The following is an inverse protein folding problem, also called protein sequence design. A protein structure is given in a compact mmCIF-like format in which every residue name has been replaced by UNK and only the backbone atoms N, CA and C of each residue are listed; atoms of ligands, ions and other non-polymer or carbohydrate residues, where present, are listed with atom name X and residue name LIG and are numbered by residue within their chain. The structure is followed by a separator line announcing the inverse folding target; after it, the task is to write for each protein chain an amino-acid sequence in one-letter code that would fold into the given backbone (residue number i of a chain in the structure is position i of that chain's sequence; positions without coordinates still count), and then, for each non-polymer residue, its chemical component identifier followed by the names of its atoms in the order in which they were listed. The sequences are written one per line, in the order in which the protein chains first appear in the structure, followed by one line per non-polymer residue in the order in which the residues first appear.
data_IF_720142803504
#
_entry.id   IF_720142803504
#
_cell.length_a   1.000
_cell.length_b   1.000
_cell.length_c   1.000
_cell.angle_alpha   90.00
_cell.angle_beta   90.00
_cell.angle_gamma   90.00
#
_symmetry.space_group_name_H-M   'P 1'
#
loop_
_entity.id
_entity.type
_entity.pdbx_description
1 polymer ?
#
# COMPACT_ATOMS: atom_id res chain seq x y z
N UNK A 1 7.58 31.43 11.87
CA UNK A 1 6.73 31.77 11.01
C UNK A 1 5.92 30.67 9.77
N UNK A 2 4.88 30.41 10.40
CA UNK A 2 3.47 29.06 9.95
C UNK A 2 2.85 30.32 8.69
N UNK A 3 3.73 30.57 7.87
CA UNK A 3 2.78 31.32 7.08
C UNK A 3 3.16 30.55 5.52
N UNK A 4 1.61 29.84 5.05
CA UNK A 4 1.22 29.24 3.94
C UNK A 4 2.07 28.13 3.28
N UNK A 5 1.93 27.00 4.01
CA UNK A 5 1.95 25.52 3.46
C UNK A 5 0.80 25.04 2.74
N UNK A 6 1.38 25.67 1.32
CA UNK A 6 -0.04 24.85 0.47
C UNK A 6 -0.16 23.43 0.44
N UNK A 7 -1.30 23.51 0.00
CA UNK A 7 -1.47 21.60 0.09
C UNK A 7 -0.85 21.56 -1.51
N UNK A 8 0.09 20.45 -1.58
CA UNK A 8 0.38 19.46 -2.33
C UNK A 8 0.24 18.21 -3.13
N UNK A 9 -0.51 18.24 -4.44
CA UNK A 9 -1.64 18.00 -4.61
C UNK A 9 -0.70 16.20 -5.32
N UNK A 10 0.90 16.69 -5.74
CA UNK A 10 1.50 16.38 -6.46
C UNK A 10 2.32 15.29 -6.41
N UNK A 11 1.96 15.14 -4.71
CA UNK A 11 2.84 13.99 -3.17
C UNK A 11 1.95 13.39 -3.25
N UNK A 12 0.81 12.76 -4.28
CA UNK A 12 -0.55 11.92 -4.18
C UNK A 12 -0.31 11.17 -4.63
N UNK A 13 -1.25 9.89 -4.62
CA UNK A 13 -1.98 9.00 -5.59
C UNK A 13 -2.54 9.66 -7.07
N UNK A 14 -3.25 10.57 -6.58
CA UNK A 14 -3.88 11.41 -7.48
C UNK A 14 -3.13 11.88 -8.77
N UNK A 15 -2.04 12.72 -8.89
CA UNK A 15 -0.80 12.60 -9.63
C UNK A 15 -0.41 11.50 -10.12
N UNK A 16 -0.46 10.54 -9.11
CA UNK A 16 0.31 9.31 -10.03
C UNK A 16 -0.63 8.82 -11.12
N UNK A 17 -2.21 8.93 -11.36
CA UNK A 17 -2.92 8.59 -11.94
C UNK A 17 -2.79 8.56 -13.56
N UNK A 18 -1.88 9.65 -13.56
CA UNK A 18 -1.52 9.95 -15.40
C UNK A 18 -0.21 9.15 -15.57
N UNK A 19 0.64 9.01 -14.35
CA UNK A 19 2.42 8.67 -14.69
C UNK A 19 2.16 7.13 -14.60
N UNK A 20 2.52 6.43 -16.27
CA UNK A 20 2.95 4.98 -16.20
C UNK A 20 2.15 4.34 -15.63
N UNK A 21 2.82 2.99 -14.84
CA UNK A 21 3.15 1.99 -14.10
C UNK A 21 2.42 2.62 -12.74
N UNK A 22 2.91 3.56 -12.41
CA UNK A 22 2.49 3.89 -11.05
C UNK A 22 0.58 4.38 -10.78
N UNK A 23 -0.14 4.24 -12.10
CA UNK A 23 -1.63 4.70 -12.52
C UNK A 23 -2.36 3.25 -12.60
N UNK A 24 -1.57 1.92 -12.27
CA UNK A 24 -2.26 0.77 -12.54
C UNK A 24 -3.01 0.19 -11.67
N UNK A 25 -3.53 0.42 -10.18
CA UNK A 25 -4.19 0.27 -9.66
C UNK A 25 -3.98 1.48 -8.47
N UNK A 26 -5.32 2.03 -7.74
CA UNK A 26 -5.22 2.76 -7.34
C UNK A 26 -5.49 1.96 -5.18
N UNK A 27 -4.16 2.89 -4.17
CA UNK A 27 -4.17 2.14 -3.39
C UNK A 27 -3.90 3.90 -2.38
N UNK A 28 -5.31 4.59 -1.73
CA UNK A 28 -5.72 5.68 -1.19
C UNK A 28 -4.56 6.21 -0.73
N UNK A 29 -3.78 5.63 0.53
CA UNK A 29 -2.51 6.44 1.09
C UNK A 29 -1.01 6.30 0.62
N UNK A 30 -1.21 5.80 -0.79
CA UNK A 30 0.46 5.71 -1.45
C UNK A 30 0.81 7.35 -1.57
N UNK A 31 1.91 7.49 -1.15
CA UNK A 31 2.93 9.31 -1.73
C UNK A 31 3.34 8.67 -2.69
N UNK A 32 3.78 10.45 -2.80
CA UNK A 32 3.70 10.83 -4.49
C UNK A 32 5.26 10.38 -5.54
N UNK A 33 4.82 9.75 -6.27
CA UNK A 33 6.31 9.96 -7.18
C UNK A 33 7.46 10.82 -6.93
N UNK A 34 6.80 12.15 -7.17
CA UNK A 34 7.65 13.27 -7.31
C UNK A 34 8.86 13.17 -5.64
N UNK A 35 8.31 12.99 -4.70
CA UNK A 35 8.84 12.99 -3.67
C UNK A 35 10.00 12.10 -3.92
N UNK A 36 9.76 10.56 -3.95
CA UNK A 36 11.30 10.19 -4.20
C UNK A 36 12.29 10.21 -5.39
N UNK A 37 11.55 10.81 -6.51
CA UNK A 37 12.41 11.53 -7.52
C UNK A 37 13.03 12.59 -6.72
N UNK A 38 13.16 13.32 -6.27
CA UNK A 38 13.68 14.52 -5.49
C UNK A 38 14.52 13.94 -4.71
N UNK A 39 14.49 12.97 -3.49
CA UNK A 39 15.23 12.13 -2.63
C UNK A 39 16.30 11.46 -3.15
N UNK A 40 16.09 10.92 -4.30
CA UNK A 40 17.16 10.14 -5.34
C UNK A 40 18.12 11.19 -6.57
N UNK A 41 17.20 12.55 -6.73
CA UNK A 41 18.05 12.85 -7.50
C UNK A 41 19.88 13.67 -7.35
N UNK A 42 20.10 13.21 -6.92
CA UNK A 42 21.49 13.57 -6.21
C UNK A 42 22.12 12.30 -5.79
N UNK A 43 21.60 11.12 -6.00
CA UNK A 43 22.67 10.27 -6.22
C UNK A 43 22.78 9.41 -7.76
N UNK A 44 24.57 10.04 -7.67
CA UNK A 44 25.35 9.54 -8.83
C UNK A 44 25.76 8.29 -9.08
N UNK A 45 25.67 7.43 -8.32
CA UNK A 45 25.97 5.90 -8.57
C UNK A 45 24.91 5.37 -8.60
N UNK A 46 24.88 3.66 -8.85
CA UNK A 46 23.54 2.27 -9.18
C UNK A 46 23.61 2.33 -6.98
N UNK A 47 22.85 2.98 -6.63
CA UNK A 47 22.36 2.54 -5.07
C UNK A 47 21.50 1.28 -4.75
N UNK A 48 21.18 1.08 -3.89
CA UNK A 48 20.41 -0.09 -3.12
C UNK A 48 19.49 0.84 -2.63
N UNK A 49 18.23 1.34 -2.97
CA UNK A 49 16.94 1.41 -2.29
C UNK A 49 16.19 0.63 -1.33
N UNK A 50 15.79 0.43 -0.11
CA UNK A 50 14.86 0.18 0.36
C UNK A 50 13.53 0.71 0.58
N UNK A 51 12.38 0.22 0.54
CA UNK A 51 10.93 0.30 0.99
C UNK A 51 10.46 -0.57 1.82
N UNK A 52 10.68 -0.76 3.30
CA UNK A 52 10.02 -1.60 4.44
C UNK A 52 8.85 -1.72 4.36
N UNK A 53 7.68 -0.77 3.50
CA UNK A 53 6.53 -1.10 3.89
C UNK A 53 6.22 -0.40 2.49
N UNK A 54 6.42 -1.60 1.28
CA UNK A 54 6.10 -1.21 -0.11
C UNK A 54 4.89 -0.65 -0.87
N UNK A 55 3.80 -1.36 -0.46
CA UNK A 55 2.17 -0.90 -0.61
C UNK A 55 2.31 -0.80 -2.20
N UNK A 56 2.50 -0.06 -2.65
CA UNK A 56 2.21 -0.32 -4.63
C UNK A 56 3.60 -0.14 -5.09
N UNK A 57 4.36 -0.39 -4.37
CA UNK A 57 5.78 -0.41 -4.87
C UNK A 57 6.02 0.96 -5.79
N UNK A 58 5.94 1.87 -5.22
CA UNK A 58 6.18 3.40 -5.73
C UNK A 58 7.50 3.59 -5.53
N UNK A 59 8.19 3.77 -4.06
CA UNK A 59 9.52 3.98 -4.09
C UNK A 59 10.21 2.88 -5.00
N UNK A 60 9.91 1.57 -5.05
CA UNK A 60 10.94 0.53 -5.51
C UNK A 60 11.34 0.74 -7.30
N UNK A 61 9.73 1.29 -7.90
CA UNK A 61 9.25 1.50 -9.41
C UNK A 61 10.20 2.59 -9.55
N UNK A 62 10.04 3.67 -8.68
CA UNK A 62 10.85 5.28 -9.21
C UNK A 62 12.23 5.08 -8.79
N UNK A 63 12.82 4.04 -7.97
CA UNK A 63 14.10 3.86 -7.99
C UNK A 63 14.99 3.07 -9.18
N UNK A 64 14.03 2.00 -9.63
CA UNK A 64 14.38 1.01 -10.70
C UNK A 64 14.44 2.28 -11.92
N UNK A 65 13.34 3.14 -11.96
CA UNK A 65 13.22 3.59 -13.30
C UNK A 65 14.31 4.57 -13.65
N UNK A 66 15.12 5.04 -12.57
CA UNK A 66 16.30 5.82 -12.12
C UNK A 66 17.56 4.71 -12.40
N UNK A 67 17.32 3.56 -13.03
CA UNK A 67 18.47 2.67 -12.82
C UNK A 67 18.99 2.13 -11.43
N UNK A 68 18.41 2.69 -10.45
CA UNK A 68 18.68 1.95 -8.86
C UNK A 68 18.38 0.15 -8.89
N UNK A 69 18.68 -0.44 -7.81
CA UNK A 69 18.46 -1.38 -7.67
C UNK A 69 17.94 -1.10 -6.27
N UNK A 70 16.55 -1.88 -6.27
CA UNK A 70 15.59 -1.75 -5.03
C UNK A 70 15.19 -2.74 -4.21
N UNK A 71 14.84 -2.77 -3.14
CA UNK A 71 14.55 -3.87 -2.29
C UNK A 71 12.75 -3.50 -1.75
N UNK A 72 12.05 -3.92 -1.81
CA UNK A 72 10.86 -3.55 -0.87
C UNK A 72 10.26 -4.64 0.32
N UNK A 73 9.65 -4.87 1.26
CA UNK A 73 9.01 -5.38 1.78
C UNK A 73 7.71 -5.43 2.39
N UNK A 74 6.41 -6.66 2.39
CA UNK A 74 5.21 -6.13 2.87
C UNK A 74 4.76 -7.30 3.22
N UNK A 75 3.42 -7.06 4.17
CA UNK A 75 3.07 -8.55 4.76
C UNK A 75 2.31 -9.26 3.73
N UNK A 76 1.46 -8.07 2.80
CA UNK A 76 0.03 -8.73 2.12
C UNK A 76 0.68 -9.05 0.75
N UNK A 77 0.07 -10.69 0.75
CA UNK A 77 0.98 -11.06 -0.52
C UNK A 77 -0.08 -10.72 -1.83
N UNK A 78 -0.97 -9.64 -2.01
CA UNK A 78 -1.38 -9.15 -3.20
C UNK A 78 -0.43 -8.06 -3.44
N UNK A 79 -0.28 -7.47 -2.00
CA UNK A 79 0.97 -5.92 -2.45
C UNK A 79 2.12 -6.19 -2.88
N UNK A 80 2.77 -7.65 -2.49
CA UNK A 80 3.80 -8.03 -2.95
C UNK A 80 3.33 -8.89 -4.50
N UNK A 81 2.73 -9.32 -4.68
CA UNK A 81 2.19 -9.80 -5.88
C UNK A 81 2.13 -8.84 -6.73
N UNK A 82 1.56 -7.92 -6.91
CA UNK A 82 1.33 -6.31 -7.57
C UNK A 82 2.45 -5.88 -7.44
N UNK A 83 3.33 -5.55 -6.80
CA UNK A 83 5.07 -4.86 -6.76
C UNK A 83 5.50 -5.34 -7.69
N UNK A 84 5.72 -7.22 -7.42
CA UNK A 84 6.66 -7.65 -8.29
C UNK A 84 6.18 -7.69 -9.97
N UNK A 85 4.53 -7.66 -10.12
CA UNK A 85 4.44 -7.64 -11.23
C UNK A 85 4.49 -6.15 -12.01
N UNK A 86 4.07 -4.97 -11.80
CA UNK A 86 4.21 -3.72 -11.45
C UNK A 86 5.45 -3.40 -11.80
N UNK A 87 6.72 -3.82 -11.34
CA UNK A 87 8.17 -3.43 -11.80
C UNK A 87 9.20 -4.54 -12.74
N UNK A 88 8.36 -5.50 -13.57
CA UNK A 88 9.06 -6.52 -14.24
C UNK A 88 9.06 -5.80 -15.96
N UNK A 89 9.69 -6.14 -16.28
CA UNK A 89 9.83 -6.17 -18.12
C UNK A 89 9.40 -6.92 -18.66
N UNK A 90 8.72 -6.62 -19.12
CA UNK A 90 7.35 -7.48 -20.25
C UNK A 90 8.48 -7.62 -21.78
N UNK A 91 8.32 -8.65 -22.20
CA UNK A 91 8.72 -8.35 -23.73
C UNK A 91 7.56 -8.81 -24.96
N UNK A 92 7.80 -7.72 -25.83
CA UNK A 92 6.78 -7.25 -27.07
C UNK A 92 6.17 -8.25 -27.09
N UNK A 93 6.66 -9.68 -27.43
CA UNK A 93 5.83 -10.79 -27.43
C UNK A 93 4.62 -11.44 -26.56
N UNK A 94 4.78 -11.13 -25.27
CA UNK A 94 4.02 -11.36 -24.12
C UNK A 94 2.97 -10.54 -24.45
N UNK A 95 3.12 -8.86 -24.45
CA UNK A 95 2.34 -7.96 -24.77
C UNK A 95 1.31 -8.17 -25.92
N UNK A 96 1.75 -8.47 -27.34
CA UNK A 96 1.14 -9.05 -28.48
C UNK A 96 -0.25 -10.31 -27.57
N UNK A 97 0.43 -11.29 -27.38
CA UNK A 97 -0.10 -12.52 -27.04
C UNK A 97 -1.12 -12.32 -25.89
N UNK A 98 -0.76 -11.13 -24.36
CA UNK A 98 -1.74 -10.68 -24.09
C UNK A 98 -3.32 -10.15 -24.72
N UNK A 99 -2.98 -9.50 -25.72
CA UNK A 99 -4.09 -8.51 -26.27
C UNK A 99 -4.80 -9.38 -27.11
N UNK A 100 -4.23 -10.98 -27.92
CA UNK A 100 -4.62 -11.43 -28.75
C UNK A 100 -5.86 -12.89 -27.72
N UNK A 101 -5.34 -13.25 -26.81
CA UNK A 101 -5.96 -13.80 -25.48
C UNK A 101 -7.07 -13.18 -24.99
N UNK A 102 -6.76 -12.24 -24.66
CA UNK A 102 -8.09 -11.04 -23.85
C UNK A 102 -9.48 -10.73 -25.15
N UNK A 103 -9.04 -10.26 -26.25
CA UNK A 103 -10.02 -10.49 -27.49
C UNK A 103 -10.77 -12.01 -27.23
N UNK A 104 -10.18 -13.33 -27.13
CA UNK A 104 -10.88 -15.17 -27.25
C UNK A 104 -11.59 -14.58 -26.03
N UNK A 105 -11.14 -14.34 -24.63
CA UNK A 105 -11.86 -14.24 -23.23
C UNK A 105 -13.11 -13.40 -23.52
N UNK A 106 -13.33 -12.47 -23.82
CA UNK A 106 -14.19 -11.52 -24.28
C UNK A 106 -15.52 -12.59 -25.05
N UNK A 107 -14.77 -13.39 -26.07
CA UNK A 107 -15.72 -13.96 -26.57
C UNK A 107 -16.30 -15.16 -25.97
N UNK A 108 -15.54 -15.90 -25.43
CA UNK A 108 -15.69 -17.02 -24.26
C UNK A 108 -16.50 -16.42 -22.84
N UNK A 109 -16.16 -15.60 -22.41
CA UNK A 109 -17.50 -15.45 -21.12
C UNK A 109 -18.65 -15.07 -21.60
N UNK A 110 -19.25 -14.87 -22.03
CA UNK A 110 -20.49 -14.48 -23.30
C UNK A 110 -21.06 -15.51 -22.73
N UNK A 111 -20.54 -16.46 -22.94
CA UNK A 111 -21.28 -18.02 -23.42
C UNK A 111 -21.24 -18.20 -21.50
N UNK A 112 -20.53 -17.96 -20.75
CA UNK A 112 -20.73 -18.69 -19.00
C UNK A 112 -20.92 -17.71 -18.45
N UNK A 113 -21.82 -16.66 -19.40
CA UNK A 113 -23.43 -15.63 -18.41
C UNK A 113 -24.34 -16.56 -17.93
N UNK A 114 -24.84 -16.77 -16.80
CA UNK A 114 -25.91 -16.88 -16.35
C UNK A 114 -25.56 -18.87 -15.94
N UNK A 115 -24.49 -19.30 -16.33
CA UNK A 115 -23.99 -20.75 -15.66
C UNK A 115 -23.38 -20.52 -13.78
N UNK A 116 -23.17 -21.65 -13.87
CA UNK A 116 -22.68 -21.38 -11.86
C UNK A 116 -20.99 -20.86 -12.19
N UNK A 117 -21.00 -19.59 -12.26
CA UNK A 117 -19.71 -19.12 -11.83
C UNK A 117 -19.31 -18.62 -10.42
N UNK A 118 -18.11 -18.83 -10.26
CA UNK A 118 -17.44 -18.65 -9.14
C UNK A 118 -17.68 -16.81 -8.60
N UNK A 119 -17.86 -16.26 -7.54
CA UNK A 119 -18.14 -15.45 -6.78
C UNK A 119 -17.42 -15.15 -5.65
N UNK A 120 -16.97 -13.61 -5.57
CA UNK A 120 -15.94 -14.08 -4.00
C UNK A 120 -17.19 -14.11 -3.28
N UNK A 121 -16.32 -14.46 -1.47
CA UNK A 121 -17.07 -14.03 -0.38
C UNK A 121 -17.32 -12.97 0.16
N UNK A 122 -17.67 -11.96 -0.71
CA UNK A 122 -17.60 -10.35 0.32
C UNK A 122 -19.19 -9.93 0.66
N UNK A 123 -18.69 -9.69 2.00
CA UNK A 123 -20.13 -9.66 2.66
C UNK A 123 -20.89 -8.18 2.27
N UNK A 124 -22.14 -8.49 1.78
CA UNK A 124 -22.96 -7.52 1.33
C UNK A 124 -21.96 -7.11 -0.11
N UNK A 125 -22.12 -7.73 -1.22
CA UNK A 125 -20.87 -7.61 -2.36
C UNK A 125 -22.27 -6.95 -3.00
N UNK A 126 -23.11 -7.04 -2.91
CA UNK A 126 -24.40 -6.34 -3.76
C UNK A 126 -24.59 -4.36 -3.15
N UNK A 127 -23.66 -4.09 -2.04
CA UNK A 127 -23.42 -2.43 -2.18
C UNK A 127 -22.21 -2.48 -3.24
N UNK A 128 -21.51 -3.15 -3.66
CA UNK A 128 -20.07 -2.77 -5.05
C UNK A 128 -20.72 -2.79 -5.88
N UNK A 129 -21.76 -3.88 -6.06
CA UNK A 129 -22.16 -4.21 -7.68
C UNK A 129 -23.27 -4.57 -7.76
N UNK A 130 -24.19 -4.15 -8.68
CA UNK A 130 -25.80 -4.32 -9.42
C UNK A 130 -25.58 -6.24 -9.34
N UNK A 131 -26.45 -7.31 -9.25
CA UNK A 131 -26.46 -8.28 -9.21
C UNK A 131 -26.11 -8.93 -10.28
N UNK A 132 -26.89 -8.11 -12.11
CA UNK A 132 -26.17 -8.19 -13.14
C UNK A 132 -24.68 -7.97 -13.66
N UNK A 133 -24.27 -6.99 -12.75
CA UNK A 133 -23.18 -6.57 -13.22
C UNK A 133 -21.81 -7.86 -12.67
N UNK A 134 -22.24 -8.41 -10.78
CA UNK A 134 -21.75 -9.20 -9.91
C UNK A 134 -21.81 -10.87 -10.70
N UNK A 135 -22.78 -11.07 -11.80
CA UNK A 135 -23.22 -12.14 -13.12
C UNK A 135 -21.56 -11.97 -14.38
N UNK A 136 -21.74 -10.82 -14.51
CA UNK A 136 -20.39 -10.29 -15.53
C UNK A 136 -19.65 -10.71 -15.37
N UNK A 137 -18.97 -10.08 -14.31
CA UNK A 137 -17.84 -10.29 -13.59
C UNK A 137 -17.22 -11.40 -13.06
N UNK A 138 -18.02 -11.89 -12.62
CA UNK A 138 -17.84 -13.97 -12.18
C UNK A 138 -17.56 -14.57 -13.84
N UNK A 139 -18.45 -14.36 -14.71
CA UNK A 139 -18.19 -14.95 -15.98
C UNK A 139 -17.02 -14.39 -16.33
N UNK A 140 -16.87 -13.62 -16.62
CA UNK A 140 -15.48 -12.70 -17.47
C UNK A 140 -14.24 -13.46 -16.32
N UNK A 141 -14.16 -13.10 -14.82
CA UNK A 141 -13.26 -13.81 -14.20
C UNK A 141 -13.11 -15.41 -14.50
N UNK A 142 -13.93 -15.94 -14.71
CA UNK A 142 -13.88 -17.41 -14.39
C UNK A 142 -13.34 -17.87 -16.10
N UNK A 143 -13.70 -16.98 -17.49
CA UNK A 143 -12.82 -17.12 -18.66
C UNK A 143 -11.55 -17.00 -17.93
N UNK A 144 -11.00 -15.50 -17.71
CA UNK A 144 -9.73 -14.99 -17.29
C UNK A 144 -8.64 -16.31 -16.55
N UNK A 145 -9.69 -16.89 -15.50
CA UNK A 145 -8.73 -18.38 -14.98
C UNK A 145 -8.65 -19.50 -15.90
N UNK A 146 -10.14 -19.78 -16.71
CA UNK A 146 -9.70 -20.68 -17.50
C UNK A 146 -8.56 -20.55 -18.87
N UNK A 147 -8.01 -19.26 -19.11
CA UNK A 147 -7.28 -18.83 -20.27
C UNK A 147 -5.83 -18.77 -19.76
N UNK A 148 -5.49 -17.98 -18.38
CA UNK A 148 -4.34 -17.62 -17.68
C UNK A 148 -4.10 -18.43 -16.67
N UNK A 149 -5.20 -18.91 -15.62
CA UNK A 149 -4.94 -19.33 -14.68
C UNK A 149 -5.24 -18.28 -13.59
N UNK A 150 -4.78 -18.60 -12.18
CA UNK A 150 -5.16 -17.86 -11.23
C UNK A 150 -4.18 -16.81 -11.20
N UNK A 151 -4.08 -15.61 -10.62
CA UNK A 151 -2.48 -14.71 -10.31
C UNK A 151 -1.87 -15.47 -9.05
N UNK A 152 -0.31 -15.48 -9.89
CA UNK A 152 0.68 -16.19 -9.55
C UNK A 152 1.80 -15.42 -9.62
N UNK A 153 2.71 -15.06 -8.18
CA UNK A 153 4.11 -14.97 -8.76
C UNK A 153 4.91 -15.22 -9.63
N UNK A 154 5.59 -14.38 -10.38
CA UNK A 154 6.45 -14.54 -11.31
C UNK A 154 5.90 -15.05 -12.93
N UNK A 155 4.38 -15.14 -12.83
CA UNK A 155 3.82 -15.16 -14.09
C UNK A 155 3.73 -13.88 -15.06
N UNK A 156 3.86 -14.11 -16.69
CA UNK A 156 3.45 -12.25 -17.47
C UNK A 156 2.28 -12.00 -17.63
N UNK A 157 1.39 -12.97 -17.31
CA UNK A 157 0.24 -12.49 -17.59
C UNK A 157 -0.75 -12.06 -16.52
N UNK A 158 0.14 -11.89 -15.59
CA UNK A 158 -0.19 -10.93 -14.34
C UNK A 158 -0.54 -9.50 -14.64
N UNK A 159 -0.46 -8.77 -15.99
CA UNK A 159 -1.08 -7.78 -16.62
C UNK A 159 -2.68 -7.83 -16.32
N UNK A 160 -3.10 -8.79 -16.60
CA UNK A 160 -4.33 -9.02 -16.89
C UNK A 160 -5.23 -8.95 -15.75
N UNK A 161 -4.54 -9.52 -14.45
CA UNK A 161 -4.76 -9.49 -13.61
C UNK A 161 -5.22 -8.02 -12.80
N UNK A 162 -3.93 -7.50 -13.01
CA UNK A 162 -4.32 -6.21 -12.61
C UNK A 162 -5.14 -5.31 -13.50
N UNK A 163 -5.46 -5.45 -14.59
CA UNK A 163 -6.57 -4.85 -15.43
C UNK A 163 -8.08 -5.34 -14.67
N UNK A 164 -8.23 -6.27 -14.69
CA UNK A 164 -9.29 -7.08 -13.71
C UNK A 164 -9.07 -6.66 -12.74
N UNK A 165 -8.56 -6.04 -11.35
CA UNK A 165 -8.30 -5.60 -10.64
C UNK A 165 -8.85 -3.90 -10.85
N UNK A 166 -8.37 -3.27 -11.97
CA UNK A 166 -8.57 -2.29 -12.15
C UNK A 166 -10.30 -2.12 -12.78
N UNK A 167 -10.61 -2.97 -13.34
CA UNK A 167 -12.22 -2.98 -14.14
C UNK A 167 -12.64 -3.01 -12.93
N UNK A 168 -12.85 -4.46 -12.01
CA UNK A 168 -13.87 -4.24 -10.74
C UNK A 168 -14.47 -3.09 -9.29
N UNK A 169 -12.70 -2.41 -9.58
CA UNK A 169 -13.60 -0.70 -8.88
C UNK A 169 -13.57 0.00 -9.72
N UNK A 170 -13.74 0.21 -11.03
CA UNK A 170 -13.93 1.28 -12.11
C UNK A 170 -15.36 1.13 -12.35
N UNK A 171 -15.80 -0.17 -12.56
CA UNK A 171 -17.22 -0.84 -12.27
C UNK A 171 -18.16 -0.57 -11.05
N UNK A 172 -17.62 -0.09 -9.72
CA UNK A 172 -18.19 -0.53 -8.81
C UNK A 172 -18.24 0.82 -8.35
N UNK A 173 -19.61 0.91 -7.20
CA UNK A 173 -20.40 2.24 -6.36
C UNK A 173 -19.48 2.17 -5.45
N UNK A 174 -17.93 1.92 -5.42
CA UNK A 174 -16.99 2.68 -4.74
C UNK A 174 -16.73 3.80 -4.84
N UNK A 175 -16.91 4.84 -3.64
CA UNK A 175 -16.35 6.21 -3.64
C UNK A 175 -14.87 6.65 -2.89
N UNK A 176 -14.00 7.31 -3.56
CA UNK A 176 -12.83 7.60 -2.87
C UNK A 176 -12.76 9.33 -2.61
N UNK A 177 -14.32 9.65 -2.34
CA UNK A 177 -14.00 11.21 -1.54
C UNK A 177 -13.73 11.61 -0.35
N UNK A 178 -13.25 10.46 0.70
CA UNK A 178 -13.05 10.11 2.05
C UNK A 178 -12.10 9.52 2.26
N UNK A 179 -11.04 9.88 3.55
CA UNK A 179 -9.72 9.38 3.54
C UNK A 179 -9.60 7.76 3.98
N UNK A 180 -10.68 6.96 3.78
CA UNK A 180 -11.04 5.11 3.93
C UNK A 180 -12.31 5.76 2.62
N UNK A 181 -12.35 4.81 1.85
CA UNK A 181 -13.01 4.04 0.73
C UNK A 181 -14.78 4.44 1.74
N UNK A 182 -15.99 4.76 0.83
CA UNK A 182 -17.04 4.77 1.19
C UNK A 182 -17.63 4.19 -0.01
N UNK A 183 -18.86 4.58 -0.17
CA UNK A 183 -20.03 3.88 -1.02
C UNK A 183 -20.95 5.42 -2.37
N UNK A 184 -21.28 4.88 -3.00
CA UNK A 184 -22.24 5.95 -3.83
C UNK A 184 -23.35 5.42 -2.89
N UNK A 185 -24.43 6.36 -3.30
CA UNK A 185 -26.08 6.34 -2.62
C UNK A 185 -26.75 5.03 -3.29
N UNK A 186 -26.03 4.89 -5.15
CA UNK A 186 -26.77 4.25 -6.04
C UNK A 186 -26.00 3.40 -6.29
N UNK A 187 -26.25 1.91 -6.70
CA UNK A 187 -25.23 0.85 -7.52
C UNK A 187 -25.84 1.47 -8.87
N UNK A 188 -24.84 1.28 -9.51
CA UNK A 188 -25.11 1.64 -11.24
C UNK A 188 -24.99 0.04 -11.74
N UNK A 189 -25.73 -0.35 -13.02
CA UNK A 189 -26.04 -1.33 -12.94
C UNK A 189 -25.51 -1.42 -14.83
N UNK A 190 -24.35 -2.46 -15.10
CA UNK A 190 -23.74 -2.45 -16.29
C UNK A 190 -23.84 -3.65 -17.18
N UNK A 191 -23.99 -3.52 -18.58
CA UNK A 191 -23.84 -4.77 -19.30
C UNK A 191 -22.74 -5.17 -19.55
N UNK A 192 -22.42 -5.89 -20.67
CA UNK A 192 -21.67 -6.21 -21.17
C UNK A 192 -20.86 -5.37 -21.99
N UNK A 193 -21.27 -4.63 -23.12
CA UNK A 193 -20.75 -3.93 -24.11
C UNK A 193 -20.30 -2.50 -23.08
N UNK A 194 -20.70 -2.34 -21.87
CA UNK A 194 -19.55 -1.44 -20.92
C UNK A 194 -18.79 -2.27 -20.32
N UNK A 195 -18.78 -3.13 -20.09
CA UNK A 195 -17.81 -3.91 -19.09
C UNK A 195 -16.60 -4.54 -20.13
N UNK A 196 -17.10 -5.13 -21.61
CA UNK A 196 -16.11 -5.34 -22.64
C UNK A 196 -15.35 -3.67 -22.95
N UNK A 197 -16.01 -2.97 -23.41
CA UNK A 197 -15.35 -1.36 -23.69
C UNK A 197 -14.03 -1.13 -22.58
N UNK A 198 -14.51 -1.08 -20.98
CA UNK A 198 -13.92 -0.46 -20.19
C UNK A 198 -12.83 -1.36 -19.73
N UNK A 199 -12.98 -2.96 -19.92
CA UNK A 199 -12.27 -3.81 -19.90
C UNK A 199 -10.33 -3.50 -21.20
N UNK A 200 -11.34 -3.51 -22.22
CA UNK A 200 -10.35 -3.57 -23.20
C UNK A 200 -9.80 -2.07 -23.25
N UNK A 201 -10.30 -1.05 -23.23
CA UNK A 201 -9.76 0.06 -22.49
C UNK A 201 -8.25 0.37 -21.34
N UNK A 202 -8.77 -0.47 -20.26
CA UNK A 202 -7.98 -1.08 -19.10
C UNK A 202 -6.90 -1.73 -19.80
N UNK A 203 -7.00 -2.78 -20.00
CA UNK A 203 -5.87 -3.51 -20.79
C UNK A 203 -5.26 -2.99 -21.82
N UNK A 204 -5.57 -1.99 -22.70
CA UNK A 204 -4.72 -1.22 -23.72
C UNK A 204 -3.83 -0.45 -22.73
N UNK A 205 -4.28 0.15 -21.92
CA UNK A 205 -3.60 1.60 -21.47
C UNK A 205 -2.50 0.74 -20.21
N UNK A 206 -2.83 -0.67 -19.66
CA UNK A 206 -1.91 -1.31 -18.92
C UNK A 206 -0.19 -1.50 -20.02
N UNK A 207 -0.67 -2.31 -21.14
CA UNK A 207 0.07 -3.18 -22.08
C UNK A 207 0.70 -1.71 -22.34
N UNK A 208 0.39 -0.81 -22.82
CA UNK A 208 1.15 0.89 -23.79
C UNK A 208 1.90 0.95 -22.53
N UNK A 209 2.10 1.12 -21.30
CA UNK A 209 3.06 1.94 -20.08
C UNK A 209 3.59 0.39 -19.52
N UNK A 210 3.43 -0.93 -19.93
CA UNK A 210 3.91 -1.95 -19.73
C UNK A 210 5.61 -2.02 -20.97
N UNK A 211 5.15 -0.94 -22.18
CA UNK A 211 6.33 -1.31 -22.92
C UNK A 211 7.63 -0.62 -23.15
N UNK A 212 7.19 -0.07 -21.70
CA UNK A 212 8.44 1.05 -21.45
C UNK A 212 9.26 0.11 -20.24
N UNK A 213 10.56 -0.26 -20.29
CA UNK A 213 11.48 -1.13 -19.84
C UNK A 213 11.98 -0.38 -18.56
N UNK A 214 12.20 -0.72 -17.73
CA UNK A 214 12.81 -0.43 -16.48
C UNK A 214 14.59 -0.75 -16.28
N UNK A 215 15.11 0.68 -16.10
CA UNK A 215 16.58 0.09 -16.19
C UNK A 215 16.98 -0.76 -15.28
N UNK A 216 16.69 -0.22 -13.92
CA UNK A 216 17.31 -0.75 -12.26
C UNK A 216 16.52 -2.29 -12.36
N UNK A 217 16.84 -2.96 -11.15
CA UNK A 217 15.81 -4.19 -10.67
C UNK A 217 15.45 -4.06 -9.68
N UNK A 218 14.00 -4.46 -9.33
CA UNK A 218 13.35 -4.78 -7.68
C UNK A 218 12.93 -5.63 -7.21
N UNK A 219 12.74 -5.99 -6.56
CA UNK A 219 12.73 -7.39 -5.38
C UNK A 219 11.50 -7.02 -4.95
N UNK A 220 9.89 -7.19 -4.78
CA UNK A 220 9.25 -7.16 -3.42
C UNK A 220 9.14 -8.63 -2.56
N UNK A 221 9.56 -8.25 -1.61
CA UNK A 221 8.88 -9.83 -0.88
C UNK A 221 8.54 -9.90 0.74
N UNK A 222 8.09 -11.11 0.92
CA UNK A 222 7.16 -11.27 2.04
C UNK A 222 8.18 -10.97 3.47
N UNK A 223 8.28 -10.08 4.27
CA UNK A 223 9.36 -9.86 4.93
C UNK A 223 8.36 -9.01 5.80
N UNK A 224 7.91 -8.97 7.25
CA UNK A 224 7.87 -8.69 8.46
C UNK A 224 8.44 -7.25 8.80
N UNK A 225 8.32 -6.10 8.65
CA UNK A 225 9.63 -4.91 9.06
C UNK A 225 9.90 -4.62 10.27
N UNK A 226 9.20 -5.57 11.35
CA UNK A 226 9.66 -5.57 12.81
C UNK A 226 10.42 -6.68 13.00
N UNK A 227 11.07 -7.52 12.42
CA UNK A 227 12.13 -8.71 12.18
C UNK A 227 13.05 -8.71 11.06
N UNK A 228 13.50 -7.68 10.31
CA UNK A 228 14.47 -7.90 9.07
C UNK A 228 15.73 -8.73 9.48
N UNK A 229 16.21 -9.86 9.05
CA UNK A 229 17.32 -10.62 9.50
C UNK A 229 18.15 -10.36 8.71
N UNK A 230 18.09 -10.48 7.21
CA UNK A 230 19.56 -10.53 6.46
C UNK A 230 18.80 -10.34 4.83
N UNK A 231 19.72 -9.56 4.33
CA UNK A 231 19.21 -9.74 2.58
C UNK A 231 20.37 -10.24 1.84
N UNK A 232 21.15 -11.59 2.45
CA UNK A 232 22.16 -12.28 1.35
C UNK A 232 23.52 -11.48 2.02
N UNK A 233 23.38 -10.96 2.71
CA UNK A 233 25.05 -9.70 2.85
C UNK A 233 24.97 -8.76 1.99
N UNK A 234 23.50 -8.28 1.02
CA UNK A 234 23.51 -7.01 0.41
C UNK A 234 23.04 -6.07 1.85
N UNK A 235 23.98 -4.72 1.25
CA UNK A 235 23.64 -3.54 2.36
C UNK A 235 22.87 -2.15 1.78
N UNK A 236 22.21 -1.59 2.18
CA UNK A 236 21.59 -0.66 1.97
C UNK A 236 22.09 1.07 1.93
N UNK A 237 22.11 1.80 1.38
CA UNK A 237 22.88 2.58 0.14
C UNK A 237 21.58 4.24 0.91
N UNK A 238 20.21 3.43 1.17
CA UNK A 238 19.09 4.52 0.99
C UNK A 238 17.94 3.64 1.56
N UNK A 239 17.27 4.34 2.25
CA UNK A 239 15.84 3.89 2.85
C UNK A 239 14.87 5.23 2.55
N UNK A 240 14.16 5.16 1.79
CA UNK A 240 12.58 5.82 1.38
C UNK A 240 11.61 4.84 1.63
N UNK A 241 10.64 5.92 2.86
CA UNK A 241 9.53 4.97 3.06
C UNK A 241 8.07 5.72 3.25
N UNK A 242 7.24 4.86 3.13
CA UNK A 242 6.10 6.04 4.21
C UNK A 242 4.76 4.74 4.57
N UNK A 243 5.78 4.48 5.97
CA UNK A 243 5.18 3.42 6.87
C UNK A 243 3.66 3.75 7.28
N UNK A 244 2.37 2.99 7.36
CA UNK A 244 1.34 3.38 8.29
C UNK A 244 1.21 4.38 9.02
N UNK A 245 0.27 5.12 9.38
CA UNK A 245 0.26 6.47 9.81
C UNK A 245 -0.83 6.50 11.45
N UNK A 246 -0.36 6.26 12.92
CA UNK A 246 -1.36 6.22 13.73
C UNK A 246 -2.61 6.66 13.95
N UNK A 247 -3.56 5.85 13.16
CA UNK A 247 -4.78 6.88 12.46
C UNK A 247 -6.01 5.89 12.64
N UNK A 248 -5.70 4.18 12.64
CA UNK A 248 -6.43 2.80 12.93
C UNK A 248 -7.08 3.04 11.14
N UNK A 249 -6.12 3.66 10.33
CA UNK A 249 -6.85 3.53 8.82
C UNK A 249 -6.43 1.57 8.31
N UNK A 250 -7.60 1.33 8.23
CA UNK A 250 -6.74 -0.54 7.71
C UNK A 250 -6.83 -0.22 6.02
N UNK A 251 -5.65 -0.35 5.40
CA UNK A 251 -5.12 -0.70 4.57
C UNK A 251 -5.56 -2.12 3.81
N UNK A 252 -5.74 -3.25 4.29
CA UNK A 252 -6.38 -3.92 4.23
C UNK A 252 -7.61 -3.77 3.66
N UNK A 253 -8.46 -3.57 4.42
CA UNK A 253 -10.03 -3.04 3.86
C UNK A 253 -10.16 -2.76 2.72
N UNK A 254 -9.11 -1.50 2.10
CA UNK A 254 -9.30 -0.80 0.60
C UNK A 254 -8.79 -2.19 -0.38
N UNK A 255 -8.44 -2.72 -0.13
CA UNK A 255 -7.69 -3.73 -1.01
C UNK A 255 -8.81 -5.41 -0.97
N UNK A 256 -9.55 -5.32 -0.03
CA UNK A 256 -10.31 -6.37 0.39
C UNK A 256 -11.24 -6.63 -1.18
N UNK A 257 -11.46 -5.85 -2.15
CA UNK A 257 -12.49 -6.38 -3.21
C UNK A 257 -11.54 -7.02 -4.21
N UNK A 258 -9.73 -6.52 -4.43
CA UNK A 258 -8.69 -6.77 -5.44
C UNK A 258 -8.87 -8.24 -4.84
N UNK A 259 -8.19 -8.45 -3.20
CA UNK A 259 -7.70 -9.54 -2.82
C UNK A 259 -8.58 -10.86 -2.94
N UNK A 260 -10.18 -10.28 -3.11
CA UNK A 260 -11.12 -11.45 -2.76
C UNK A 260 -11.73 -12.13 -4.56
N UNK A 261 -11.31 -11.03 -5.32
CA UNK A 261 -11.51 -11.72 -6.72
C UNK A 261 -10.24 -12.05 -6.97
N UNK A 262 -9.02 -11.58 -6.94
CA UNK A 262 -8.01 -12.32 -6.61
C UNK A 262 -7.70 -13.96 -6.12
N UNK A 263 -8.41 -14.35 -5.14
CA UNK A 263 -8.08 -15.55 -4.39
C UNK A 263 -6.52 -15.12 -2.96
N UNK A 264 -6.31 -13.89 -3.08
CA UNK A 264 -5.57 -13.30 -2.22
C UNK A 264 -6.48 -13.27 -0.76
N UNK A 265 -7.91 -13.32 -0.76
CA UNK A 265 -8.35 -13.74 0.61
C UNK A 265 -9.24 -14.50 0.01
N UNK A 266 -9.65 -15.90 0.85
CA UNK A 266 -10.57 -16.67 0.60
C UNK A 266 -12.02 -16.63 1.65
N UNK A 267 -11.57 -15.91 3.01
CA UNK A 267 -12.20 -15.99 3.95
C UNK A 267 -11.82 -14.49 4.86
N UNK A 268 -13.02 -13.96 5.93
CA UNK A 268 -13.29 -12.85 6.33
C UNK A 268 -11.90 -12.87 7.60
N UNK A 269 -11.58 -14.24 8.01
CA UNK A 269 -10.76 -14.02 9.08
C UNK A 269 -9.52 -13.91 8.93
N UNK A 270 -8.89 -14.11 7.20
CA UNK A 270 -7.57 -13.79 7.13
C UNK A 270 -7.32 -12.24 6.42
N UNK A 271 -8.19 -11.18 6.12
CA UNK A 271 -8.00 -10.15 6.45
C UNK A 271 -7.90 -9.41 7.81
N UNK A 272 -8.30 -9.87 8.55
CA UNK A 272 -8.00 -10.09 10.11
C UNK A 272 -6.91 -10.21 11.07
N UNK A 273 -6.24 -11.10 10.63
CA UNK A 273 -5.11 -11.43 10.86
C UNK A 273 -3.68 -10.70 9.98
N UNK A 274 -3.92 -10.22 8.64
CA UNK A 274 -3.19 -9.05 8.06
C UNK A 274 -3.55 -7.77 8.98
N UNK A 275 -4.79 -7.50 8.98
CA UNK A 275 -4.31 -6.24 9.99
C UNK A 275 -4.11 -6.39 11.00
N UNK A 276 -3.93 -7.39 11.74
CA UNK A 276 -3.43 -7.84 13.31
C UNK A 276 -1.14 -7.41 13.02
N UNK A 277 -1.03 -8.16 12.07
CA UNK A 277 0.25 -7.95 11.28
C UNK A 277 1.03 -6.40 11.03
N UNK A 278 0.25 -5.99 10.74
CA UNK A 278 0.03 -4.81 9.77
C UNK A 278 0.48 -3.94 11.44
N UNK A 279 1.27 -2.63 11.39
CA UNK A 279 2.05 -2.04 12.38
C UNK A 279 0.78 -0.84 13.25
N UNK A 280 0.91 -1.43 14.16
CA UNK A 280 -0.19 -0.93 15.37
C UNK A 280 -1.65 -2.11 15.51
N UNK A 281 -1.39 -2.65 15.09
CA UNK A 281 -2.90 -3.32 14.59
C UNK A 281 -4.16 -2.63 14.37
N UNK A 282 -4.38 -2.89 13.42
CA UNK A 282 -5.28 -1.77 12.82
C UNK A 282 -6.72 -1.79 13.07
N UNK A 283 -7.56 -3.13 12.96
CA UNK A 283 -8.58 -3.02 12.65
C UNK A 283 -9.23 -4.46 12.89
N UNK A 284 -10.39 -4.71 12.98
CA UNK A 284 -11.48 -6.33 13.29
C UNK A 284 -10.74 -6.46 14.33
N UNK A 285 -9.91 -8.30 14.65
CA UNK A 285 -9.83 -8.41 15.90
C UNK A 285 -8.37 -8.11 16.26
N UNK A 286 -8.05 -6.80 15.80
CA UNK A 286 -7.01 -6.06 16.62
C UNK A 286 -7.40 -5.84 17.78
N UNK A 287 -8.90 -4.56 17.80
CA UNK A 287 -9.61 -4.40 18.73
C UNK A 287 -9.33 -5.45 20.17
N UNK A 288 -10.04 -6.79 20.13
CA UNK A 288 -9.90 -7.11 20.83
C UNK A 288 -8.32 -7.92 21.22
N UNK A 289 -8.02 -8.11 20.78
CA UNK A 289 -6.03 -8.48 20.72
C UNK A 289 -5.61 -7.35 21.35
N UNK A 290 -5.88 -5.87 21.15
CA UNK A 290 -4.99 -4.89 22.03
C UNK A 290 -5.37 -5.18 23.33
N UNK A 291 -6.79 -5.39 24.21
CA UNK A 291 -6.95 -5.30 25.57
C UNK A 291 -6.26 -6.37 26.00
N UNK A 292 -5.66 -7.64 24.97
CA UNK A 292 -4.90 -8.35 26.07
C UNK A 292 -3.58 -8.10 26.29
N UNK A 293 -2.98 -7.61 24.78
CA UNK A 293 -1.44 -7.10 24.34
C UNK A 293 -0.82 -5.83 25.71
N UNK A 294 0.21 -6.78 25.83
CA UNK A 294 1.29 -6.25 26.86
C UNK A 294 2.46 -5.82 25.90
N UNK A 295 3.25 -4.25 26.64
CA UNK A 295 4.50 -4.31 26.14
C UNK A 295 5.52 -5.48 26.12
N UNK A 296 5.97 -6.01 25.62
CA UNK A 296 7.36 -7.40 26.08
C UNK A 296 8.56 -6.20 26.27
N UNK A 297 9.73 -6.48 26.96
CA UNK A 297 10.86 -6.03 27.38
C UNK A 297 11.59 -5.54 26.21
N UNK A 298 11.34 -3.97 26.01
CA UNK A 298 11.84 -3.07 25.24
C UNK A 298 12.01 -1.73 25.74
N UNK A 299 13.30 -1.47 26.04
CA UNK A 299 12.82 0.56 26.45
C UNK A 299 12.33 1.05 25.68
N UNK A 300 11.39 1.70 25.37
CA UNK A 300 10.69 2.62 24.40
C UNK A 300 11.68 4.47 24.58
N UNK A 301 11.56 5.49 24.34
CA UNK A 301 11.31 6.11 25.20
C UNK A 301 10.32 6.95 25.99
N UNK A 302 10.91 7.65 27.02
CA UNK A 302 9.89 8.79 28.05
C UNK A 302 8.80 9.34 27.47
N UNK A 303 9.03 10.16 26.17
CA UNK A 303 7.87 10.84 25.68
C UNK A 303 7.28 10.21 24.39
N UNK A 304 7.50 8.79 24.13
CA UNK A 304 6.23 7.95 23.96
C UNK A 304 5.24 7.82 24.93
N UNK A 305 5.95 7.02 25.66
CA UNK A 305 5.22 6.87 27.34
C UNK A 305 4.46 7.96 28.07
N UNK A 306 4.83 9.25 28.26
CA UNK A 306 3.98 10.32 28.24
C UNK A 306 2.41 10.79 27.30
N UNK A 307 3.23 10.59 25.73
CA UNK A 307 2.34 10.93 25.39
C UNK A 307 0.96 9.86 25.82
N UNK A 308 1.18 8.62 25.50
CA UNK A 308 0.16 7.19 25.47
C UNK A 308 -0.50 7.79 27.01
N UNK A 309 0.14 7.91 28.09
CA UNK A 309 -0.29 8.32 29.18
C UNK A 309 -1.39 9.72 29.34
N UNK A 310 -1.42 10.81 28.32
CA UNK A 310 -1.81 11.73 28.18
C UNK A 310 -2.95 11.60 27.33
N UNK A 311 -3.14 10.16 26.57
CA UNK A 311 -4.24 9.16 25.56
C UNK A 311 -5.10 9.19 26.92
N UNK A 312 -3.97 8.24 27.78
CA UNK A 312 -5.10 7.23 28.64
C UNK A 312 -5.93 8.03 29.87
N UNK A 313 -5.48 9.10 29.93
CA UNK A 313 -6.42 9.87 31.00
C UNK A 313 -7.29 10.70 30.60
N UNK A 314 -7.45 10.54 29.32
CA UNK A 314 -8.42 11.38 28.31
C UNK A 314 -9.87 11.41 28.52
N UNK A 315 -10.72 12.15 28.68
CA UNK A 315 -12.14 11.92 28.67
C UNK A 315 -12.93 11.03 27.79
N UNK A 316 -12.30 10.24 26.96
CA UNK A 316 -12.51 9.58 25.84
C UNK A 316 -12.97 8.25 25.74
N UNK A 317 -14.60 8.17 25.62
CA UNK A 317 -14.86 6.82 25.75
C UNK A 317 -14.35 5.10 25.34
N UNK A 318 -13.22 5.40 24.78
CA UNK A 318 -12.15 5.04 24.37
C UNK A 318 -11.06 4.92 24.71
N UNK A 319 -10.62 6.02 25.41
CA UNK A 319 -9.30 6.52 25.72
C UNK A 319 -7.72 5.51 26.44
N UNK A 320 -8.25 4.33 26.72
CA UNK A 320 -7.71 3.40 27.37
C UNK A 320 -7.19 2.47 26.02
N UNK A 321 -8.08 2.41 25.23
CA UNK A 321 -7.90 1.21 24.62
C UNK A 321 -6.77 1.65 23.29
N UNK A 322 -6.89 2.99 23.11
CA UNK A 322 -5.96 3.68 22.00
C UNK A 322 -5.10 4.29 22.36
N UNK A 323 -4.78 4.17 23.71
CA UNK A 323 -3.35 4.90 24.15
C UNK A 323 -2.83 3.38 23.66
N UNK A 324 -3.29 1.79 24.05
CA UNK A 324 -2.74 0.90 24.14
C UNK A 324 -2.47 0.82 22.35
N UNK A 325 -3.11 0.90 21.36
CA UNK A 325 -2.95 1.07 19.82
C UNK A 325 -1.58 1.82 19.71
N UNK A 326 -1.37 3.14 20.58
CA UNK A 326 -0.48 4.09 20.48
C UNK A 326 0.72 3.32 20.76
N UNK A 327 0.63 3.05 21.61
CA UNK A 327 1.94 2.77 22.59
C UNK A 327 2.22 1.61 21.53
N UNK A 328 1.31 0.22 21.19
CA UNK A 328 1.49 -1.19 20.38
C UNK A 328 2.31 -0.20 18.97
N UNK A 329 1.64 0.56 18.40
CA UNK A 329 2.24 1.63 17.30
C UNK A 329 4.22 2.17 16.98
N UNK A 330 3.55 2.45 18.15
CA UNK A 330 5.28 3.04 18.37
C UNK A 330 6.31 2.01 18.58
N UNK A 331 5.90 0.95 19.33
CA UNK A 331 6.64 -0.50 20.17
C UNK A 331 6.86 -0.85 18.62
N UNK A 332 6.12 -1.26 17.81
CA UNK A 332 6.12 -1.78 16.51
C UNK A 332 7.55 -1.18 15.56
N UNK A 333 7.01 0.21 15.30
CA UNK A 333 8.04 1.15 14.71
C UNK A 333 9.21 1.15 15.59
N UNK A 334 9.47 1.16 16.50
CA UNK A 334 10.61 1.02 17.14
C UNK A 334 11.13 -0.38 17.04
N UNK A 335 11.09 -1.39 16.90
CA UNK A 335 11.58 -2.54 16.41
C UNK A 335 11.76 -2.73 14.97
N UNK A 336 10.83 -2.14 14.44
CA UNK A 336 11.20 -2.06 12.81
C UNK A 336 12.36 -1.65 12.73
N UNK A 337 12.88 0.01 13.29
CA UNK A 337 14.06 0.82 13.10
C UNK A 337 15.10 0.18 13.58
N UNK A 338 14.55 -0.75 14.89
CA UNK A 338 15.90 -1.73 15.46
C UNK A 338 16.25 -2.73 14.75
N UNK A 339 15.51 -3.31 13.68
CA UNK A 339 15.75 -4.13 12.48
C UNK A 339 16.56 -4.16 11.79
N UNK A 340 16.37 -3.03 11.04
CA UNK A 340 16.96 -2.40 9.99
C UNK A 340 18.09 -1.96 10.29
N UNK A 341 18.59 -1.86 11.64
CA UNK A 341 20.10 -1.57 11.27
C UNK A 341 20.68 -3.02 11.32
N UNK A 342 20.20 -3.70 10.89
CA UNK A 342 21.65 -5.04 10.35
C UNK A 342 21.59 -5.06 9.00
N UNK A 343 20.93 -3.71 8.24
CA UNK A 343 21.50 -4.57 6.39
C UNK A 343 21.38 -2.91 6.03
N UNK A 344 22.03 -1.88 6.90
CA UNK A 344 22.23 -0.38 6.71
C UNK A 344 23.61 -1.03 6.21
N UNK A 345 24.33 0.12 5.35
CA UNK A 345 26.04 0.60 5.47
C UNK A 345 26.09 1.97 6.54
N UNK A 346 27.17 1.73 6.42
CA UNK A 346 27.51 3.19 7.38
C UNK A 346 27.12 4.07 6.69
N UNK A 347 26.51 4.99 7.02
CA UNK A 347 26.62 6.53 6.29
C UNK A 347 25.18 6.28 5.63
N UNK A 348 24.43 5.09 5.83
CA UNK A 348 23.19 5.36 4.86
C UNK A 348 22.33 6.22 5.17
N UNK A 349 21.49 6.78 3.90
CA UNK A 349 20.42 7.88 4.69
C UNK A 349 18.82 7.15 4.85
N UNK A 350 18.42 7.84 5.58
CA UNK A 350 16.84 7.58 5.72
C UNK A 350 16.02 8.09 5.75
N UNK A 351 14.70 8.03 4.64
CA UNK A 351 14.12 8.90 4.76
C UNK A 351 12.53 8.28 4.92
N UNK A 352 12.01 8.93 6.27
CA UNK A 352 10.89 8.65 6.65
C UNK A 352 9.29 9.08 6.00
N UNK A 353 8.05 8.86 5.28
CA UNK A 353 6.87 9.66 5.19
C UNK A 353 6.15 9.30 6.41
N UNK A 354 5.88 10.45 7.55
CA UNK A 354 5.09 10.10 8.09
C UNK A 354 3.66 11.33 8.68
N UNK A 355 2.80 11.25 8.70
CA UNK A 355 1.77 11.93 9.25
C UNK A 355 1.38 11.56 10.46
N UNK A 356 0.89 12.95 11.58
CA UNK A 356 0.81 13.11 12.35
C UNK A 356 -0.61 12.78 12.99
N UNK A 357 -1.07 12.05 14.12
CA UNK A 357 -2.75 11.95 14.36
C UNK A 357 -2.76 12.83 15.39
N UNK A 358 -4.42 12.86 15.85
CA UNK A 358 -4.67 13.34 17.06
C UNK A 358 -5.96 12.06 17.87
N UNK A 359 -5.41 12.11 18.96
CA UNK A 359 -6.63 11.59 19.79
C UNK A 359 -7.04 11.86 20.97
N UNK A 360 -8.89 12.22 21.12
CA UNK A 360 -8.95 13.07 21.98
C UNK A 360 -8.68 14.57 22.23
N UNK A 361 -8.31 14.78 20.94
CA UNK A 361 -7.33 16.34 21.34
C UNK A 361 -6.38 16.61 21.49
N UNK A 362 -5.54 15.02 22.11
CA UNK A 362 -4.15 14.89 22.14
C UNK A 362 -3.45 14.70 20.68
N UNK A 363 -2.39 15.85 20.56
CA UNK A 363 -1.54 15.37 19.41
C UNK A 363 -0.60 14.25 19.64
N UNK A 364 -0.46 13.56 18.51
CA UNK A 364 0.37 12.34 18.49
C UNK A 364 1.14 12.95 17.74
N UNK A 365 2.29 13.89 18.12
CA UNK A 365 3.49 13.97 16.80
C UNK A 365 4.59 12.92 16.47
N UNK A 366 3.94 12.16 15.63
CA UNK A 366 4.70 11.07 14.75
C UNK A 366 6.60 11.60 14.92
N UNK A 367 6.56 12.61 13.88
CA UNK A 367 7.79 12.99 13.43
C UNK A 367 8.74 13.23 14.70
N UNK A 368 8.40 13.60 15.35
CA UNK A 368 8.90 13.97 16.97
C UNK A 368 9.52 12.62 17.35
N UNK A 369 8.45 11.92 17.88
CA UNK A 369 8.15 10.61 18.72
C UNK A 369 9.47 9.41 17.65
N UNK A 370 9.11 9.64 16.69
CA UNK A 370 10.42 8.30 15.52
C UNK A 370 11.21 8.96 15.81
N UNK A 371 11.86 10.04 16.17
CA UNK A 371 13.03 10.77 16.27
C UNK A 371 13.81 10.32 17.51
N UNK A 372 13.29 10.34 18.66
CA UNK A 372 13.56 10.39 19.68
C UNK A 372 13.56 8.21 19.56
N UNK A 373 12.81 7.37 19.29
CA UNK A 373 13.52 6.02 18.73
C UNK A 373 14.91 6.03 18.30
N UNK A 374 14.63 6.71 16.97
CA UNK A 374 15.81 6.27 16.02
C UNK A 374 17.36 7.04 16.77
N UNK A 375 17.14 8.27 17.61
CA UNK A 375 18.16 8.71 18.50
C UNK A 375 18.62 7.65 19.33
N UNK A 376 17.73 7.16 20.09
CA UNK A 376 18.37 5.88 21.26
C UNK A 376 18.75 4.71 20.67
N UNK A 377 17.88 4.47 19.55
CA UNK A 377 19.11 3.51 18.45
C UNK A 377 20.17 3.50 17.79
N UNK A 378 20.72 4.83 17.85
CA UNK A 378 22.33 5.61 17.75
C UNK A 378 22.19 5.68 16.24
N UNK A 379 21.10 6.50 15.68
CA UNK A 379 20.79 6.62 14.24
C UNK A 379 21.45 8.83 14.30
N UNK A 380 22.18 8.80 13.60
CA UNK A 380 22.34 10.40 13.64
C UNK A 380 21.90 11.40 12.43
N UNK A 381 21.87 12.87 12.91
CA UNK A 381 21.59 13.91 11.78
C UNK A 381 20.20 13.76 11.58
N UNK A 382 19.61 13.63 12.56
CA UNK A 382 18.03 13.43 12.58
C UNK A 382 17.43 14.77 12.43
N UNK A 383 16.24 14.78 11.18
CA UNK A 383 15.51 16.20 11.49
C UNK A 383 14.25 15.89 10.72
N UNK A 384 13.26 16.68 10.81
CA UNK A 384 12.22 16.46 9.92
C UNK A 384 11.48 17.48 9.32
N UNK A 385 11.06 17.94 8.49
CA UNK A 385 10.34 18.87 7.75
C UNK A 385 8.70 18.71 7.41
N UNK A 386 8.35 19.94 7.25
CA UNK A 386 6.62 19.57 6.66
C UNK A 386 6.82 19.28 5.10
N UNK A 387 6.33 18.25 4.77
CA UNK A 387 6.44 18.03 3.14
C UNK A 387 4.94 18.60 3.00
N UNK A 388 3.55 18.33 3.41
CA UNK A 388 2.36 19.34 2.97
C UNK A 388 1.28 18.79 4.26
N UNK A 389 0.38 19.64 3.93
CA UNK A 389 -0.99 19.81 5.05
C UNK A 389 -2.07 18.49 4.52
N UNK A 390 -2.45 17.85 5.31
CA UNK A 390 -3.41 16.98 5.05
C UNK A 390 -4.86 16.94 5.15
N UNK A 391 -5.66 16.29 4.03
CA UNK A 391 -6.79 17.49 3.43
C UNK A 391 -7.97 17.47 4.76
N UNK A 392 -8.07 16.93 5.99
CA UNK A 392 -9.06 16.55 6.78
C UNK A 392 -9.05 16.88 8.28
N UNK A 393 -7.62 17.98 8.64
CA UNK A 393 -8.07 18.74 9.49
C UNK A 393 -6.99 20.31 9.38
N UNK A 394 -7.30 20.91 10.08
CA UNK A 394 -6.60 22.27 10.22
C UNK A 394 -5.10 21.90 10.93
N UNK A 395 -5.21 20.93 11.35
CA UNK A 395 -3.54 20.88 12.30
C UNK A 395 -2.64 19.04 11.90
N UNK A 396 -3.45 18.87 10.87
CA UNK A 396 -2.66 17.66 10.40
C UNK A 396 -1.82 17.80 9.08
N UNK A 397 -0.34 17.16 9.11
CA UNK A 397 0.49 17.88 8.29
C UNK A 397 1.25 15.84 8.25
N UNK A 398 1.70 15.83 6.66
CA UNK A 398 2.85 15.04 6.50
C UNK A 398 4.07 15.66 6.66
N UNK A 399 5.13 14.70 7.32
CA UNK A 399 6.81 14.97 7.66
C UNK A 399 7.60 13.76 6.49
N UNK A 400 8.66 14.93 6.27
CA UNK A 400 9.90 13.77 5.99
C UNK A 400 10.72 13.80 7.34
N UNK A 401 10.87 12.96 7.83
CA UNK A 401 12.01 12.46 8.99
C UNK A 401 13.37 12.12 8.03
N UNK A 402 14.34 13.21 8.02
CA UNK A 402 15.68 12.11 7.70
C UNK A 402 16.64 12.28 8.54
N UNK A 403 17.58 10.81 8.56
CA UNK A 403 18.50 10.44 9.56
C UNK A 403 19.61 9.94 8.41
N UNK A 404 20.50 9.80 9.50
CA UNK A 404 21.76 8.87 8.39
C UNK A 404 22.03 7.46 9.73
N UNK A 405 22.66 6.41 9.46
CA UNK A 405 22.71 5.42 9.97
C UNK A 405 24.37 5.10 10.97
#
# INVERSE_FOLDING_TARGET
MISTIQQRSDYTFKANRSLGRHGWLRLTPAYGVKLVEKLLANVDREAIVIDPFSGTATTALVAAELGHQAFSFDINPFLIWLGNAKCRNYSEHCLIDIRKQVKQVLKEYKILIGGDNWTPKIFHIERWWSSDTIKILSALRTALVNQFGEPEDNDDYNLVWIAFCRLIIESSSAAFNHISMSFKETVDEHDCEYIDELFLSIVELILMSAQQNICGSVQVVKVDARHITELDGIKIDKAITSPPYPNRISYIRELRPYMYWTKFLNEAKEAGELDWLAIGGTWGIATSRLNSWQLEDETLPDEILATVNTIKISDGKNASILAVYVLKYFYDMHLHLSSLRSILKDGCELHYIVGNSTFFGNMVDTAALLSESMRVLGYSKISYEIVRKRNCNKSLYEYCISATW
#
